data_IF_443792374732
#
_entry.id   IF_443792374732
#
_cell.length_a   1.000
_cell.length_b   1.000
_cell.length_c   1.000
_cell.angle_alpha   90.00
_cell.angle_beta   90.00
_cell.angle_gamma   90.00
#
_symmetry.space_group_name_H-M   'P 1'
#
loop_
_entity.id
_entity.type
_entity.pdbx_description
1 polymer ?
#
# COMPACT_ATOMS: atom_id res chain seq x y z
N UNK A 1 -3.75 -7.18 -13.38
CA UNK A 1 -3.58 -6.76 -12.13
C UNK A 1 -5.09 -6.72 -11.78
N UNK A 2 -4.65 -7.39 -10.25
CA UNK A 2 -5.87 -7.44 -9.73
C UNK A 2 -6.59 -5.71 -9.49
N UNK A 3 -8.48 -5.49 -9.61
CA UNK A 3 -8.92 -4.39 -9.59
C UNK A 3 -8.42 -4.23 -7.58
N UNK A 4 -8.08 -4.90 -6.92
CA UNK A 4 -7.87 -4.71 -5.56
C UNK A 4 -7.04 -4.34 -5.43
N UNK A 5 -5.55 -4.49 -5.65
CA UNK A 5 -4.46 -3.92 -5.79
C UNK A 5 -4.48 -2.68 -6.62
N UNK A 6 -5.17 -1.98 -7.19
CA UNK A 6 -5.03 -0.81 -8.05
C UNK A 6 -5.89 0.30 -7.11
N UNK A 7 -6.69 -0.45 -6.74
CA UNK A 7 -7.72 0.28 -5.21
C UNK A 7 -6.58 0.48 -4.26
N UNK A 8 -6.05 -0.03 -3.56
CA UNK A 8 -5.01 0.15 -2.47
C UNK A 8 -4.00 0.86 -2.80
N UNK A 9 -3.14 1.42 -4.04
CA UNK A 9 -2.61 1.70 -4.25
C UNK A 9 -3.25 3.37 -4.42
N UNK A 10 -4.50 3.63 -5.28
CA UNK A 10 -4.89 4.58 -5.30
C UNK A 10 -5.71 5.19 -3.75
N UNK A 11 -5.98 4.39 -2.66
CA UNK A 11 -5.66 5.03 -1.22
C UNK A 11 -4.59 5.48 -0.68
N UNK A 12 -3.73 4.61 -1.00
CA UNK A 12 -2.40 5.08 -0.02
C UNK A 12 -1.78 6.19 -1.18
N UNK A 13 -1.96 6.03 -2.23
CA UNK A 13 -1.81 7.97 -2.76
C UNK A 13 -2.32 9.08 -2.62
N UNK A 14 -3.41 9.07 -1.93
CA UNK A 14 -4.64 9.78 -2.07
C UNK A 14 -4.26 10.44 -0.37
N UNK A 15 -3.19 9.53 0.69
CA UNK A 15 -3.16 9.36 2.05
C UNK A 15 -1.59 10.21 1.89
N UNK A 16 -1.72 11.20 2.59
CA UNK A 16 -0.21 11.95 3.09
C UNK A 16 0.83 11.19 4.01
N UNK A 17 -0.02 10.16 4.68
CA UNK A 17 1.12 9.24 5.23
C UNK A 17 1.43 7.99 4.88
N UNK A 18 0.84 8.06 3.57
CA UNK A 18 1.17 6.70 2.82
C UNK A 18 2.25 7.18 1.21
N UNK A 19 1.83 8.34 1.00
CA UNK A 19 2.55 8.97 -0.15
C UNK A 19 3.88 8.39 -0.25
N UNK A 20 4.98 8.62 0.90
CA UNK A 20 6.51 8.19 0.85
C UNK A 20 6.61 6.44 1.23
N UNK A 21 5.75 5.83 1.64
CA UNK A 21 5.85 4.92 1.85
C UNK A 21 6.59 3.71 1.23
N UNK A 22 7.47 2.50 1.83
CA UNK A 22 8.12 1.65 1.17
C UNK A 22 6.91 0.31 0.27
N UNK A 23 6.06 0.57 0.80
CA UNK A 23 5.26 -0.23 0.66
C UNK A 23 4.52 0.13 -0.67
N UNK A 24 3.60 1.51 -0.98
CA UNK A 24 3.28 2.11 -2.00
C UNK A 24 4.24 1.81 -2.82
N UNK A 25 6.00 1.86 -2.86
CA UNK A 25 6.55 1.93 -4.14
C UNK A 25 6.83 0.58 -4.66
N UNK A 26 6.98 -0.61 -3.80
CA UNK A 26 6.96 -1.53 -3.50
C UNK A 26 5.40 -2.36 -4.81
N UNK A 27 4.63 -1.58 -4.21
CA UNK A 27 3.02 -1.87 -4.89
C UNK A 27 3.08 -1.51 -6.41
N UNK A 28 3.64 -0.27 -6.70
CA UNK A 28 3.49 0.35 -8.39
C UNK A 28 4.55 -0.09 -8.74
N UNK A 29 5.93 -1.09 -8.36
CA UNK A 29 6.65 -1.78 -9.21
C UNK A 29 5.96 -2.95 -9.43
N UNK A 30 4.84 -3.57 -9.06
CA UNK A 30 4.42 -4.51 -9.13
C UNK A 30 4.93 -5.85 -8.09
N UNK A 31 6.03 -5.31 -7.27
CA UNK A 31 6.19 -6.77 -6.31
C UNK A 31 5.17 -7.39 -5.46
N UNK A 32 5.79 -7.87 -5.38
CA UNK A 32 4.58 -8.69 -4.44
C UNK A 32 5.29 -8.61 -3.01
N UNK A 33 4.27 -8.22 -1.75
CA UNK A 33 4.67 -8.01 -0.50
C UNK A 33 4.85 -9.34 0.26
N UNK A 34 6.42 -9.23 1.22
CA UNK A 34 6.40 -10.47 2.29
C UNK A 34 4.90 -10.25 3.43
N UNK A 35 5.53 -10.78 4.34
CA UNK A 35 4.58 -11.33 5.30
C UNK A 35 4.99 -9.82 6.03
N UNK A 36 6.02 -9.58 6.48
CA UNK A 36 6.13 -8.43 7.16
C UNK A 36 5.33 -6.89 6.31
N UNK A 37 5.47 -7.35 5.61
CA UNK A 37 5.02 -5.58 4.41
C UNK A 37 3.74 -6.04 4.19
N UNK A 38 2.97 -6.76 4.25
CA UNK A 38 1.78 -7.18 4.79
C UNK A 38 1.00 -6.29 5.88
N UNK A 39 1.68 -6.96 6.94
CA UNK A 39 1.66 -6.18 8.10
C UNK A 39 1.25 -4.82 8.24
N UNK A 40 2.68 -4.31 7.76
CA UNK A 40 3.00 -2.91 7.45
C UNK A 40 1.69 -2.48 6.89
N UNK A 41 1.59 -2.94 5.42
CA UNK A 41 0.02 -2.30 4.73
C UNK A 41 -1.13 -2.51 5.15
N UNK A 42 -1.15 -3.57 6.02
CA UNK A 42 -2.86 -3.28 7.41
C UNK A 42 -3.03 -2.21 8.20
N UNK A 43 -2.09 -1.76 8.80
CA UNK A 43 -1.56 -1.20 9.95
C UNK A 43 -1.05 0.29 9.15
N UNK A 44 -1.00 0.68 7.77
CA UNK A 44 -0.94 1.90 7.09
C UNK A 44 -2.52 2.45 6.24
N UNK A 45 -3.20 0.99 6.23
CA UNK A 45 -4.75 1.51 5.82
C UNK A 45 -5.17 1.51 7.30
N UNK A 46 -4.94 1.26 8.47
CA UNK A 46 -5.92 1.27 9.58
C UNK A 46 -5.59 2.71 10.34
N UNK A 47 -4.40 3.11 9.85
CA UNK A 47 -4.25 4.43 9.99
C UNK A 47 -4.75 5.28 9.80
N UNK A 48 -5.57 4.98 7.83
CA UNK A 48 -5.83 6.19 6.85
C UNK A 48 -7.69 6.14 7.33
N UNK A 49 -7.99 4.73 7.21
CA UNK A 49 -9.57 4.28 7.77
C UNK A 49 -9.89 4.48 9.06
#
# INVERSE_FOLDING_TARGET
MDFYKKLIIKILESSSLAENSKILKKLKLGYDLSQAERRELEELIDNII
#
